data_IF_087337543191
#
_entry.id   IF_087337543191
#
_cell.length_a   1.000
_cell.length_b   1.000
_cell.length_c   1.000
_cell.angle_alpha   90.00
_cell.angle_beta   90.00
_cell.angle_gamma   90.00
#
_symmetry.space_group_name_H-M   'P 1'
#
loop_
_entity.id
_entity.type
_entity.pdbx_description
1 polymer ?
#
# COMPACT_ATOMS: atom_id res chain seq x y z
N UNK A 1 6.29 -18.69 -13.89
CA UNK A 1 6.57 -17.71 -14.90
C UNK A 1 5.12 -17.76 -15.46
N UNK A 2 4.34 -16.52 -15.53
CA UNK A 2 2.31 -16.53 -15.92
C UNK A 2 2.65 -16.60 -17.33
N UNK A 3 1.55 -17.25 -17.69
CA UNK A 3 0.85 -17.21 -18.69
C UNK A 3 -0.03 -15.88 -19.22
N UNK A 4 -0.28 -15.89 -21.14
CA UNK A 4 -0.57 -14.62 -21.27
C UNK A 4 -2.08 -14.67 -21.11
N UNK A 5 -2.81 -15.72 -21.08
CA UNK A 5 -4.26 -15.63 -20.62
C UNK A 5 -4.27 -15.80 -19.03
N UNK A 6 -3.28 -15.90 -18.43
CA UNK A 6 -3.36 -15.04 -16.98
C UNK A 6 -3.11 -13.76 -16.60
N UNK A 7 -2.39 -13.53 -17.36
CA UNK A 7 -2.18 -11.81 -17.31
C UNK A 7 -3.04 -10.99 -17.92
N UNK A 8 -3.78 -11.32 -19.01
CA UNK A 8 -5.32 -10.90 -19.48
C UNK A 8 -6.25 -10.76 -18.68
N UNK A 9 -6.21 -12.13 -17.80
CA UNK A 9 -7.51 -12.57 -16.75
C UNK A 9 -7.64 -11.50 -15.59
N UNK A 10 -6.25 -11.37 -15.28
CA UNK A 10 -5.73 -11.07 -13.92
C UNK A 10 -5.14 -9.58 -13.57
N UNK A 11 -4.12 -9.86 -13.96
CA UNK A 11 -2.95 -8.22 -14.09
C UNK A 11 -3.31 -6.85 -15.38
N UNK A 12 -4.21 -7.61 -16.74
CA UNK A 12 -4.83 -6.46 -17.23
C UNK A 12 -5.95 -6.03 -17.20
N UNK A 13 -7.18 -7.01 -16.72
CA UNK A 13 -8.50 -6.62 -15.99
C UNK A 13 -8.68 -5.16 -15.94
N UNK A 14 -8.07 -4.77 -14.66
CA UNK A 14 -8.20 -3.70 -14.14
C UNK A 14 -7.71 -2.21 -14.80
N UNK A 15 -6.91 -2.75 -16.03
CA UNK A 15 -6.37 -1.48 -16.92
C UNK A 15 -7.77 -1.68 -17.95
N UNK A 16 -8.05 -2.78 -18.05
CA UNK A 16 -8.89 -2.81 -19.17
C UNK A 16 -10.52 -2.09 -18.85
N UNK A 17 -10.61 -2.12 -17.47
CA UNK A 17 -12.04 -1.98 -17.06
C UNK A 17 -11.39 -0.09 -17.03
N UNK A 18 -10.61 0.58 -16.53
CA UNK A 18 -10.26 1.65 -16.54
C UNK A 18 -10.25 2.48 -17.91
N UNK A 19 -9.66 1.47 -18.46
CA UNK A 19 -9.21 2.31 -20.04
C UNK A 19 -11.19 2.75 -20.89
N UNK A 20 -12.03 1.86 -20.78
CA UNK A 20 -13.14 1.56 -20.97
C UNK A 20 -13.96 2.97 -20.23
N UNK A 21 -13.46 2.95 -19.00
CA UNK A 21 -13.98 3.96 -18.10
C UNK A 21 -13.62 5.72 -18.40
N UNK A 22 -12.51 5.77 -19.78
CA UNK A 22 -11.90 6.83 -20.13
C UNK A 22 -10.57 7.27 -19.32
N UNK A 23 -9.83 6.12 -18.81
CA UNK A 23 -8.75 6.58 -17.98
C UNK A 23 -7.89 7.71 -19.13
N UNK A 24 -7.15 8.66 -18.21
CA UNK A 24 -6.56 9.71 -19.02
C UNK A 24 -5.23 9.68 -19.42
N UNK A 25 -4.53 8.40 -18.26
CA UNK A 25 -3.00 8.21 -18.55
C UNK A 25 -3.07 7.11 -18.03
N UNK A 26 -1.58 5.77 -18.58
CA UNK A 26 -1.22 5.16 -17.56
C UNK A 26 0.11 5.15 -17.51
N UNK A 27 0.58 4.74 -16.79
CA UNK A 27 2.24 4.92 -16.50
C UNK A 27 2.62 3.35 -16.92
N UNK A 28 3.62 2.76 -17.31
CA UNK A 28 4.41 1.60 -17.74
C UNK A 28 5.78 1.08 -16.75
N UNK A 29 5.06 0.40 -15.86
CA UNK A 29 6.54 -0.46 -14.90
C UNK A 29 7.34 -0.87 -15.67
N UNK A 30 8.68 -0.72 -15.42
CA UNK A 30 10.06 -1.66 -15.43
C UNK A 30 10.17 -3.31 -15.81
N UNK A 31 8.95 -4.00 -16.59
CA UNK A 31 9.14 -5.45 -15.74
C UNK A 31 9.69 -6.23 -17.15
N UNK A 32 10.11 -7.56 -17.14
CA UNK A 32 10.65 -8.35 -18.09
C UNK A 32 9.79 -9.50 -18.12
N UNK A 33 8.70 -9.32 -18.92
CA UNK A 33 7.77 -9.97 -19.32
C UNK A 33 7.43 -11.07 -20.67
N UNK A 34 8.51 -12.11 -20.47
CA UNK A 34 8.78 -12.91 -21.59
C UNK A 34 7.34 -13.31 -22.42
N UNK A 35 6.17 -13.71 -21.35
CA UNK A 35 5.18 -14.07 -22.22
C UNK A 35 4.20 -13.25 -22.65
N UNK A 36 4.72 -11.96 -22.95
CA UNK A 36 4.04 -10.98 -23.73
C UNK A 36 5.20 -10.49 -24.78
N UNK A 37 6.56 -10.25 -24.30
CA UNK A 37 7.87 -10.02 -25.49
C UNK A 37 8.66 -11.08 -25.06
N UNK A 38 9.58 -11.44 -25.62
CA UNK A 38 10.69 -13.01 -25.50
C UNK A 38 11.66 -12.13 -25.63
N UNK A 39 11.69 -10.80 -26.11
CA UNK A 39 13.52 -10.44 -26.40
C UNK A 39 13.72 -10.01 -24.93
N UNK A 40 15.01 -10.68 -24.98
CA UNK A 40 16.09 -10.60 -23.90
C UNK A 40 16.66 -9.13 -23.19
N UNK A 41 16.13 -9.76 -21.94
CA UNK A 41 16.57 -8.09 -20.43
C UNK A 41 15.62 -7.02 -21.41
N UNK A 42 14.21 -6.79 -22.21
CA UNK A 42 13.40 -5.95 -22.72
C UNK A 42 12.31 -5.65 -21.52
N UNK A 43 12.41 -4.71 -20.74
CA UNK A 43 11.42 -4.10 -19.78
C UNK A 43 10.12 -3.45 -20.66
N UNK A 44 9.32 -3.95 -20.07
CA UNK A 44 7.79 -3.85 -20.65
C UNK A 44 7.62 -1.81 -21.41
N UNK A 45 8.33 -0.90 -20.31
CA UNK A 45 8.49 0.28 -20.90
C UNK A 45 9.32 0.30 -22.10
N UNK A 46 10.36 -0.20 -22.64
CA UNK A 46 10.65 -0.18 -23.91
C UNK A 46 10.22 -1.09 -24.86
N UNK A 47 9.54 -2.35 -24.52
CA UNK A 47 8.65 -2.92 -25.31
C UNK A 47 7.71 -2.71 -26.41
N UNK A 48 8.04 -2.19 -27.22
CA UNK A 48 6.79 -2.12 -28.38
C UNK A 48 5.63 -2.91 -28.19
N UNK A 49 5.70 -4.22 -28.62
CA UNK A 49 4.52 -5.48 -28.82
C UNK A 49 3.89 -4.94 -27.27
N UNK A 50 3.90 -4.65 -25.99
CA UNK A 50 3.48 -4.05 -24.99
C UNK A 50 2.89 -2.71 -24.93
N UNK A 51 3.42 -2.12 -25.53
CA UNK A 51 3.07 -0.42 -25.09
C UNK A 51 2.24 -0.38 -25.91
N UNK A 52 2.73 -0.64 -27.42
CA UNK A 52 2.02 -0.43 -28.42
C UNK A 52 0.78 -1.32 -29.07
N UNK A 53 1.50 -2.69 -29.21
CA UNK A 53 0.16 -3.93 -29.80
C UNK A 53 -0.39 -4.20 -28.38
N UNK A 54 0.07 -3.84 -27.28
CA UNK A 54 -1.16 -4.67 -26.68
C UNK A 54 -2.31 -3.62 -25.82
N UNK A 55 -1.22 -2.62 -25.42
CA UNK A 55 -2.66 -1.42 -24.34
C UNK A 55 -3.00 -0.42 -25.52
N UNK A 56 -2.59 0.29 -26.54
CA UNK A 56 -2.84 0.74 -27.64
C UNK A 56 -3.24 0.83 -28.42
N UNK A 57 -3.58 -0.54 -29.39
CA UNK A 57 -3.71 -1.41 -30.06
C UNK A 57 -4.97 -2.19 -29.41
N UNK A 58 -4.40 -3.36 -29.42
CA UNK A 58 -5.44 -4.41 -28.34
C UNK A 58 -6.90 -3.68 -27.48
N UNK A 59 -6.13 -2.97 -26.15
CA UNK A 59 -7.15 -2.50 -25.43
C UNK A 59 -7.31 -0.89 -26.16
N UNK A 60 -7.33 -0.39 -26.65
CA UNK A 60 -7.78 0.34 -27.59
C UNK A 60 -7.36 1.86 -26.97
N UNK A 61 -6.14 1.81 -25.45
CA UNK A 61 -5.76 3.05 -25.13
C UNK A 61 -5.44 4.34 -25.69
N UNK A 62 -6.37 5.80 -25.72
CA UNK A 62 -6.34 6.75 -26.69
C UNK A 62 -5.59 7.98 -25.41
N UNK A 63 -5.35 7.63 -24.36
CA UNK A 63 -4.66 8.91 -23.50
C UNK A 63 -3.21 8.87 -23.38
N UNK A 64 -2.32 9.22 -22.40
CA UNK A 64 -1.26 9.45 -22.45
C UNK A 64 -0.51 8.07 -21.86
N UNK A 65 0.10 7.89 -22.26
CA UNK A 65 1.65 6.80 -21.79
C UNK A 65 2.87 7.31 -21.19
N UNK A 66 2.74 6.72 -19.54
CA UNK A 66 4.03 7.22 -19.12
C UNK A 66 4.46 6.19 -18.95
N UNK A 67 6.03 6.81 -19.43
CA UNK A 67 7.22 5.70 -18.58
C UNK A 67 7.02 5.79 -17.24
N UNK A 68 7.61 4.74 -16.30
CA UNK A 68 8.06 4.92 -14.92
C UNK A 68 9.80 5.32 -14.37
N UNK A 69 10.26 5.69 -13.68
CA UNK A 69 11.52 6.79 -13.84
C UNK A 69 12.70 6.16 -14.52
N UNK A 70 13.09 6.11 -15.16
CA UNK A 70 13.84 6.00 -16.68
C UNK A 70 15.58 5.90 -16.50
N UNK A 71 15.67 6.37 -14.82
CA UNK A 71 17.27 6.43 -14.04
C UNK A 71 17.02 5.00 -13.91
N UNK A 72 16.63 4.13 -13.18
CA UNK A 72 16.15 2.91 -12.27
C UNK A 72 17.03 2.27 -13.31
N UNK A 73 18.07 1.23 -12.11
CA UNK A 73 18.99 0.30 -12.48
C UNK A 73 18.58 -0.47 -13.32
N UNK A 74 17.60 -1.13 -13.68
CA UNK A 74 16.52 -2.25 -14.46
C UNK A 74 16.76 -1.99 -15.91
N UNK A 75 16.50 -0.77 -16.06
CA UNK A 75 16.45 -0.26 -17.54
C UNK A 75 17.73 -0.16 -17.87
N UNK A 76 18.74 1.08 -17.15
CA UNK A 76 20.01 1.79 -17.98
C UNK A 76 20.99 0.93 -17.87
N UNK A 77 20.73 -0.53 -17.11
CA UNK A 77 22.07 -1.71 -17.40
C UNK A 77 22.14 -2.17 -18.49
N UNK A 78 20.94 -2.21 -19.36
CA UNK A 78 21.01 -2.87 -20.78
C UNK A 78 20.84 -1.99 -21.87
N UNK A 79 20.63 -1.11 -21.61
CA UNK A 79 19.97 0.50 -22.90
C UNK A 79 20.82 1.71 -22.02
N UNK A 80 22.27 1.71 -22.45
CA UNK A 80 22.90 3.03 -21.89
C UNK A 80 22.93 4.15 -22.59
N UNK A 81 23.79 5.12 -22.31
CA UNK A 81 24.02 6.86 -23.13
C UNK A 81 22.57 7.11 -24.04
N UNK A 82 21.53 7.09 -23.35
CA UNK A 82 20.10 7.80 -24.03
C UNK A 82 19.54 6.58 -24.88
N UNK A 83 19.78 5.45 -25.18
CA UNK A 83 19.51 5.01 -26.10
C UNK A 83 18.11 4.12 -24.82
N UNK A 84 18.32 4.27 -23.76
CA UNK A 84 16.82 3.78 -22.91
C UNK A 84 15.54 4.63 -22.98
N UNK A 85 15.80 6.01 -23.58
CA UNK A 85 14.89 7.10 -23.62
C UNK A 85 14.20 7.29 -24.91
N UNK A 86 15.07 6.73 -26.00
CA UNK A 86 14.71 6.30 -27.41
C UNK A 86 13.77 5.49 -27.26
N UNK A 87 14.29 4.43 -26.93
CA UNK A 87 13.43 2.71 -26.92
C UNK A 87 12.02 3.56 -26.44
N UNK A 88 11.88 4.12 -25.01
CA UNK A 88 10.54 4.03 -24.69
C UNK A 88 9.94 5.16 -25.95
N UNK A 89 10.36 6.45 -26.28
CA UNK A 89 9.44 6.46 -27.63
C UNK A 89 9.34 5.78 -28.66
N UNK A 90 10.10 4.79 -29.01
CA UNK A 90 9.32 3.77 -30.11
C UNK A 90 8.42 3.21 -29.79
N UNK A 91 8.60 2.28 -28.37
CA UNK A 91 8.00 1.44 -27.54
C UNK A 91 6.19 2.16 -28.34
N UNK A 92 6.22 3.57 -28.10
CA UNK A 92 4.37 4.19 -27.67
C UNK A 92 4.74 4.81 -26.67
N UNK A 93 5.73 5.11 -25.35
CA UNK A 93 5.35 6.33 -24.29
C UNK A 93 5.19 7.14 -25.06
N UNK A 94 4.36 8.29 -23.94
CA UNK A 94 4.31 10.00 -25.03
C UNK A 94 5.51 10.56 -23.87
N UNK A 95 5.55 10.88 -22.38
CA UNK A 95 6.24 11.16 -21.33
C UNK A 95 7.15 10.05 -21.37
N UNK A 96 8.55 10.22 -20.69
CA UNK A 96 9.49 9.65 -20.08
C UNK A 96 9.78 10.22 -18.88
N UNK A 97 9.31 9.99 -17.67
CA UNK A 97 9.29 10.09 -16.29
C UNK A 97 10.72 9.90 -15.89
N UNK A 98 11.72 11.18 -15.58
CA UNK A 98 12.69 10.91 -14.84
C UNK A 98 13.76 9.96 -15.65
N UNK A 99 14.21 11.01 -16.81
CA UNK A 99 15.49 10.10 -17.57
C UNK A 99 16.56 11.22 -16.97
N UNK A 100 17.19 10.18 -17.48
CA UNK A 100 18.88 10.58 -16.70
C UNK A 100 19.83 11.76 -17.35
N UNK A 101 19.44 12.06 -18.69
CA UNK A 101 20.17 13.28 -19.38
C UNK A 101 19.06 13.83 -20.46
N UNK A 102 18.23 14.52 -19.77
CA UNK A 102 17.35 14.97 -20.96
C UNK A 102 18.18 15.74 -21.77
N UNK A 103 18.72 16.15 -21.58
CA UNK A 103 19.50 16.73 -23.03
C UNK A 103 20.10 15.80 -24.01
N UNK A 104 20.81 14.85 -23.44
CA UNK A 104 21.67 13.88 -24.41
C UNK A 104 20.38 12.85 -24.93
N UNK A 105 18.99 12.99 -24.05
CA UNK A 105 17.86 12.23 -24.84
C UNK A 105 17.35 12.59 -26.00
N UNK A 106 17.16 14.06 -25.42
CA UNK A 106 16.57 15.14 -26.72
C UNK A 106 17.55 15.05 -28.14
N UNK A 107 18.51 15.25 -27.90
CA UNK A 107 19.84 14.78 -29.09
C UNK A 107 19.71 13.35 -30.21
N UNK A 108 19.35 12.05 -28.76
CA UNK A 108 19.46 10.95 -29.02
C UNK A 108 18.27 10.74 -30.07
N UNK A 109 17.06 11.43 -29.92
CA UNK A 109 15.54 11.26 -30.23
C UNK A 109 16.05 12.53 -31.85
N UNK A 110 16.32 12.75 -31.96
CA UNK A 110 16.62 13.53 -32.90
C UNK A 110 17.54 13.34 -34.07
N UNK A 111 18.53 12.06 -33.49
CA UNK A 111 19.37 11.27 -34.22
C UNK A 111 18.32 10.03 -34.69
N UNK A 112 17.81 9.57 -33.81
CA UNK A 112 16.60 8.35 -34.65
C UNK A 112 15.71 8.56 -35.38
N UNK A 113 15.05 9.77 -35.46
CA UNK A 113 15.01 10.53 -36.54
C UNK A 113 15.23 10.79 -37.95
N UNK A 114 16.55 11.15 -38.01
CA UNK A 114 17.11 10.85 -38.92
C UNK A 114 18.18 9.79 -39.62
N UNK A 115 18.08 8.67 -38.50
CA UNK A 115 18.21 7.76 -38.81
C UNK A 115 16.83 6.68 -39.58
N UNK A 116 15.54 7.27 -39.39
CA UNK A 116 14.44 7.07 -39.82
C UNK A 116 14.07 5.46 -38.75
N UNK A 117 14.46 5.12 -37.82
CA UNK A 117 14.02 4.81 -36.66
C UNK A 117 12.97 5.05 -36.05
N UNK A 118 12.24 6.23 -35.91
CA UNK A 118 11.03 7.37 -35.14
C UNK A 118 11.06 8.44 -36.58
N UNK A 119 9.81 8.20 -36.72
CA UNK A 119 8.94 9.62 -37.70
C UNK A 119 8.91 10.61 -36.53
N UNK A 120 8.60 11.72 -37.29
CA UNK A 120 8.37 13.17 -36.27
C UNK A 120 6.76 12.93 -36.32
N UNK A 121 6.02 12.23 -37.16
CA UNK A 121 4.36 12.22 -37.07
C UNK A 121 4.73 11.44 -35.77
N UNK A 122 5.13 10.42 -35.25
CA UNK A 122 5.46 9.76 -34.00
C UNK A 122 5.20 10.49 -32.61
N UNK A 123 6.00 11.63 -33.05
CA UNK A 123 6.58 12.77 -32.00
C UNK A 123 5.42 13.48 -32.03
N UNK A 124 4.68 13.98 -33.24
CA UNK A 124 3.59 14.73 -33.10
C UNK A 124 2.29 14.07 -32.19
N UNK A 125 1.97 13.39 -32.42
CA UNK A 125 1.14 12.26 -31.74
C UNK A 125 0.95 12.60 -30.20
N UNK A 126 2.02 12.31 -29.95
CA UNK A 126 2.32 12.45 -28.24
C UNK A 126 2.00 13.93 -27.84
N UNK A 127 2.87 14.76 -28.66
CA UNK A 127 3.62 16.35 -28.40
C UNK A 127 1.70 16.78 -28.07
N UNK A 128 0.75 16.20 -29.54
CA UNK A 128 -0.64 16.74 -29.33
C UNK A 128 -1.07 16.32 -28.11
N UNK A 129 -1.06 14.99 -27.75
CA UNK A 129 -1.96 14.97 -26.28
C UNK A 129 -1.46 15.35 -25.41
N UNK A 130 -0.01 15.45 -25.01
CA UNK A 130 0.07 16.26 -23.60
C UNK A 130 -0.17 17.77 -23.80
N UNK A 131 -0.08 18.38 -25.01
CA UNK A 131 -1.12 19.86 -25.36
C UNK A 131 -2.37 19.94 -24.72
N UNK A 132 -3.20 18.61 -25.25
CA UNK A 132 -4.75 18.66 -25.47
C UNK A 132 -4.85 18.46 -23.92
N UNK A 133 -4.03 17.73 -22.70
CA UNK A 133 -3.62 17.66 -21.57
C UNK A 133 -3.82 18.85 -20.70
N UNK A 134 -2.31 19.57 -21.05
CA UNK A 134 -2.15 20.77 -20.14
C UNK A 134 -3.21 21.49 -20.79
N UNK A 135 -3.94 21.93 -21.76
CA UNK A 135 -5.13 22.82 -22.20
C UNK A 135 -6.15 22.18 -21.46
N UNK A 136 -6.61 21.23 -21.49
CA UNK A 136 -7.68 20.09 -20.51
C UNK A 136 -7.63 20.94 -19.01
N UNK A 137 -5.97 21.06 -18.48
CA UNK A 137 -6.12 21.33 -16.98
C UNK A 137 -6.08 22.59 -16.70
N UNK A 138 -6.03 23.40 -17.75
CA UNK A 138 -6.15 24.63 -18.02
C UNK A 138 -4.85 25.61 -17.86
N UNK A 139 -3.59 24.74 -18.25
CA UNK A 139 -2.33 25.11 -17.72
C UNK A 139 -2.24 26.01 -18.90
N UNK A 140 -2.69 26.50 -20.28
CA UNK A 140 -2.86 27.46 -20.71
C UNK A 140 -2.91 28.64 -20.50
N UNK A 141 -3.66 28.93 -19.70
CA UNK A 141 -3.76 30.08 -18.48
C UNK A 141 -2.72 30.72 -17.45
N UNK A 142 -2.20 31.55 -17.62
CA UNK A 142 -1.11 32.00 -16.68
C UNK A 142 -2.29 32.30 -15.26
N UNK A 143 -1.43 31.27 -14.30
CA UNK A 143 -2.48 31.73 -12.83
C UNK A 143 -1.57 32.18 -12.21
N UNK A 144 -2.22 33.35 -11.18
CA UNK A 144 -1.46 33.46 -9.82
C UNK A 144 -2.03 32.72 -8.56
N UNK A 145 -0.79 31.89 -8.41
CA UNK A 145 -0.98 31.32 -7.21
C UNK A 145 -0.99 31.88 -5.85
N UNK A 146 -1.83 31.74 -4.99
CA UNK A 146 -1.95 32.28 -3.94
C UNK A 146 -1.15 30.61 -2.45
N UNK A 147 -0.54 31.64 -1.96
CA UNK A 147 0.56 30.57 -1.43
C UNK A 147 -0.24 31.06 0.19
N UNK A 148 -0.91 31.89 0.49
CA UNK A 148 -1.47 32.21 1.91
C UNK A 148 -2.23 31.26 1.96
N UNK A 149 -2.30 30.57 3.37
CA UNK A 149 -3.16 29.13 3.94
C UNK A 149 -3.25 28.04 3.01
N UNK A 150 -1.99 27.73 2.27
CA UNK A 150 -2.08 26.69 2.07
C UNK A 150 -2.23 25.10 2.50
N UNK A 151 -1.27 25.11 3.35
CA UNK A 151 -1.13 24.58 4.42
C UNK A 151 -2.61 24.09 5.27
N UNK A 152 -3.70 24.84 5.44
CA UNK A 152 -5.33 24.90 5.80
C UNK A 152 -5.41 24.34 4.95
N UNK A 153 -6.06 24.81 3.89
CA UNK A 153 -6.33 24.50 2.46
C UNK A 153 -6.50 22.90 1.95
N UNK A 154 -5.27 22.35 2.02
CA UNK A 154 -4.72 20.85 2.13
C UNK A 154 -5.01 20.17 2.93
N UNK A 155 -4.79 20.26 4.50
CA UNK A 155 -5.59 20.12 5.10
C UNK A 155 -7.15 20.14 6.08
N UNK A 156 -8.04 19.72 5.34
CA UNK A 156 -9.12 20.82 5.81
C UNK A 156 -9.83 19.94 6.65
N UNK A 157 -10.54 20.47 7.48
CA UNK A 157 -11.06 19.75 8.98
C UNK A 157 -11.95 18.25 8.33
N UNK A 158 -12.65 19.15 7.14
CA UNK A 158 -13.89 17.64 6.36
C UNK A 158 -12.62 16.78 5.18
N UNK A 159 -11.66 16.86 5.06
CA UNK A 159 -10.77 15.93 4.38
C UNK A 159 -10.28 15.01 5.70
N UNK A 160 -10.00 15.44 7.00
CA UNK A 160 -9.71 14.62 8.02
C UNK A 160 -10.96 13.77 8.45
N UNK A 161 -11.98 14.56 8.42
CA UNK A 161 -13.34 13.86 9.17
C UNK A 161 -13.54 12.55 8.11
N UNK A 162 -13.50 12.84 6.93
CA UNK A 162 -13.30 11.98 5.93
C UNK A 162 -12.30 10.70 5.74
N UNK A 163 -11.37 11.05 6.08
CA UNK A 163 -9.93 9.83 6.14
C UNK A 163 -10.45 8.88 7.94
N UNK A 164 -11.54 9.58 8.75
CA UNK A 164 -11.54 9.05 9.58
C UNK A 164 -12.49 8.03 9.33
N UNK A 165 -13.97 8.51 8.54
CA UNK A 165 -14.80 7.56 8.57
C UNK A 165 -14.59 6.47 7.23
N UNK A 166 -13.39 6.78 6.44
CA UNK A 166 -13.23 5.17 5.73
C UNK A 166 -12.25 4.86 6.29
N UNK A 167 -11.24 5.13 7.50
CA UNK A 167 -10.45 4.20 8.53
C UNK A 167 -11.70 3.45 9.30
N UNK A 168 -12.79 3.91 9.91
CA UNK A 168 -13.82 3.51 10.68
C UNK A 168 -14.40 2.00 9.88
N UNK A 169 -15.11 2.68 8.60
CA UNK A 169 -15.54 1.43 7.93
C UNK A 169 -14.50 0.21 7.59
N UNK A 170 -13.12 0.58 7.47
CA UNK A 170 -12.16 -0.59 6.84
C UNK A 170 -11.67 -1.21 7.96
N UNK A 171 -12.42 -1.07 9.52
CA UNK A 171 -11.93 -2.25 10.29
C UNK A 171 -13.15 -3.61 10.28
N UNK A 172 -11.76 -4.48 10.26
CA UNK A 172 -12.17 -5.58 9.52
C UNK A 172 -11.73 -6.91 11.19
N UNK A 173 -12.98 -7.36 11.82
CA UNK A 173 -12.59 -8.56 12.95
C UNK A 173 -13.53 -9.45 12.31
N UNK A 174 -12.04 -10.23 12.35
CA UNK A 174 -11.78 -11.75 12.14
C UNK A 174 -12.28 -12.62 12.87
N UNK A 175 -12.44 -12.39 14.29
CA UNK A 175 -13.23 -13.38 15.47
C UNK A 175 -13.52 -12.01 16.65
N UNK A 176 -14.63 -13.56 17.40
CA UNK A 176 -14.66 -12.97 18.60
C UNK A 176 -16.03 -11.69 18.65
N UNK A 177 -16.80 -11.26 17.23
CA UNK A 177 -17.81 -10.31 17.55
C UNK A 177 -18.60 -10.80 19.44
N UNK A 178 -18.99 -11.69 19.59
CA UNK A 178 -19.63 -11.70 20.84
C UNK A 178 -18.41 -11.89 22.22
N UNK A 179 -17.02 -12.08 21.86
CA UNK A 179 -16.26 -11.80 23.32
C UNK A 179 -15.58 -10.72 22.74
N UNK A 180 -16.15 -9.52 22.34
CA UNK A 180 -15.79 -8.61 22.34
C UNK A 180 -16.24 -7.77 23.23
N UNK A 181 -17.66 -8.36 23.43
CA UNK A 181 -18.96 -7.23 24.55
C UNK A 181 -17.96 -7.99 26.53
N UNK A 182 -16.96 -8.93 26.14
CA UNK A 182 -16.29 -9.08 27.49
C UNK A 182 -15.54 -8.27 27.78
N UNK A 183 -14.76 -7.24 27.29
CA UNK A 183 -14.31 -6.22 27.63
C UNK A 183 -15.27 -5.01 28.30
N UNK A 184 -14.91 -4.45 29.59
CA UNK A 184 -15.28 -3.79 30.19
C UNK A 184 -14.31 -2.38 30.76
N UNK A 185 -14.81 -1.43 30.72
CA UNK A 185 -14.26 -0.42 31.70
C UNK A 185 -14.31 -0.92 32.82
N UNK A 186 -15.01 -1.22 34.00
CA UNK A 186 -14.81 -1.79 35.10
C UNK A 186 -13.64 -2.62 35.29
N UNK A 187 -13.14 -3.29 34.89
CA UNK A 187 -11.98 -3.96 35.09
C UNK A 187 -10.51 -3.65 34.84
N UNK A 188 -9.72 -3.99 35.51
CA UNK A 188 -8.28 -3.52 35.20
C UNK A 188 -7.93 -4.27 33.61
N UNK A 189 -7.36 -3.27 32.88
CA UNK A 189 -7.13 -3.97 31.69
C UNK A 189 -5.63 -3.20 31.07
N UNK A 190 -4.59 -4.56 30.94
CA UNK A 190 -3.29 -4.48 30.30
C UNK A 190 -2.86 -4.21 29.10
N UNK A 191 -3.04 -3.10 28.50
CA UNK A 191 -2.45 -2.90 27.10
C UNK A 191 -1.55 -2.74 26.92
N UNK A 192 -1.24 -3.87 26.38
CA UNK A 192 0.46 -4.17 25.19
C UNK A 192 1.02 -3.63 24.06
N UNK A 193 1.56 -2.83 23.42
CA UNK A 193 1.70 -2.72 22.00
C UNK A 193 3.22 -3.35 21.87
N UNK A 194 3.15 -4.23 20.86
CA UNK A 194 4.09 -4.87 20.49
C UNK A 194 4.89 -4.76 19.06
N UNK A 195 5.83 -4.54 18.65
CA UNK A 195 6.65 -3.88 17.78
C UNK A 195 7.33 -2.36 17.51
N UNK A 196 7.01 -1.57 18.73
CA UNK A 196 7.52 -0.40 18.84
C UNK A 196 7.66 -0.25 20.05
N UNK A 197 8.94 0.48 20.23
CA UNK A 197 9.22 0.99 21.96
C UNK A 197 7.93 2.45 22.82
N UNK A 198 7.92 3.04 22.23
CA UNK A 198 7.16 4.07 22.11
C UNK A 198 4.99 3.99 22.34
N UNK A 199 4.91 4.78 23.33
CA UNK A 199 3.34 4.74 23.17
C UNK A 199 2.81 4.95 21.55
N UNK A 200 1.58 4.20 20.98
CA UNK A 200 0.88 4.58 20.53
C UNK A 200 -0.42 5.48 20.95
N UNK A 201 -1.55 6.01 19.77
CA UNK A 201 -2.70 6.58 19.49
C UNK A 201 -3.57 5.83 20.09
N UNK A 202 -3.33 4.55 19.52
CA UNK A 202 -3.98 2.89 20.19
C UNK A 202 -4.15 3.32 21.73
N UNK A 203 -3.21 2.75 22.25
CA UNK A 203 -2.87 2.49 23.52
C UNK A 203 -3.80 4.07 24.16
N UNK A 204 -2.99 5.37 23.83
CA UNK A 204 -3.65 6.46 24.46
C UNK A 204 -5.66 6.43 24.25
N UNK A 205 -5.87 6.64 23.72
CA UNK A 205 -7.33 6.12 23.38
C UNK A 205 -7.57 5.12 24.24
N UNK A 206 -7.30 3.25 24.20
CA UNK A 206 -7.97 2.89 25.20
C UNK A 206 -7.43 3.41 26.42
N UNK A 207 -6.32 4.08 27.11
CA UNK A 207 -6.09 3.98 28.32
C UNK A 207 -6.98 5.64 29.05
N UNK A 208 -7.45 6.01 27.85
CA UNK A 208 -8.59 7.58 27.78
C UNK A 208 -9.91 6.65 28.85
N UNK A 209 -10.61 5.51 27.98
CA UNK A 209 -11.59 5.14 28.48
C UNK A 209 -11.59 3.69 29.50
N UNK A 210 -10.68 3.11 29.29
CA UNK A 210 -10.32 2.00 30.12
C UNK A 210 -9.81 2.68 31.15
N UNK A 211 -10.08 3.46 32.14
CA UNK A 211 -9.89 4.24 33.75
C UNK A 211 -8.40 3.43 34.15
N UNK A 212 -9.02 2.22 34.75
CA UNK A 212 -8.35 1.01 35.39
C UNK A 212 -6.97 0.33 34.49
N UNK A 213 -6.41 0.95 33.64
CA UNK A 213 -5.29 0.36 32.86
C UNK A 213 -3.94 0.59 32.88
N UNK A 214 -2.98 -0.34 32.69
CA UNK A 214 -1.51 -0.35 33.09
C UNK A 214 -0.88 -0.50 31.10
N UNK A 215 -0.56 0.41 30.69
CA UNK A 215 0.12 0.34 29.52
C UNK A 215 1.89 0.06 29.23
N UNK A 216 1.65 -1.09 28.24
CA UNK A 216 3.43 -1.49 27.93
C UNK A 216 4.04 -1.24 26.64
N UNK A 217 5.47 -0.99 25.90
CA UNK A 217 5.38 -1.34 25.47
C UNK A 217 7.02 -2.35 24.65
N UNK A 218 6.78 -3.02 24.47
CA UNK A 218 7.67 -4.11 23.72
C UNK A 218 8.40 -3.81 22.45
N UNK A 219 9.75 -3.47 22.51
CA UNK A 219 10.39 -3.29 20.93
C UNK A 219 10.54 -4.18 20.15
N UNK A 220 10.25 -4.46 18.82
CA UNK A 220 9.96 -5.39 17.79
C UNK A 220 11.41 -6.82 18.04
N UNK A 221 12.39 -5.82 19.20
CA UNK A 221 13.90 -6.55 19.04
C UNK A 221 13.65 -7.11 20.60
N UNK A 222 12.39 -7.17 21.66
CA UNK A 222 12.39 -7.57 22.90
C UNK A 222 12.43 -9.17 23.02
N UNK A 223 13.39 -9.39 23.98
CA UNK A 223 13.77 -10.79 24.19
C UNK A 223 13.56 -11.47 25.33
N UNK A 224 13.01 -12.75 25.49
CA UNK A 224 12.62 -13.40 26.77
C UNK A 224 12.54 -12.39 28.42
N UNK A 225 13.66 -12.14 28.82
CA UNK A 225 13.36 -11.15 30.32
C UNK A 225 12.93 -9.86 29.77
N UNK A 226 13.25 -9.05 28.51
CA UNK A 226 12.13 -7.72 28.69
C UNK A 226 9.90 -8.36 28.46
N UNK A 227 9.98 -9.43 27.79
CA UNK A 227 8.71 -10.13 27.77
C UNK A 227 8.41 -10.59 29.21
N UNK A 228 9.12 -10.89 30.16
CA UNK A 228 8.62 -12.03 31.50
C UNK A 228 8.30 -10.73 31.95
N UNK A 229 9.61 -9.59 32.14
CA UNK A 229 9.15 -8.32 32.89
C UNK A 229 7.50 -8.14 32.80
N UNK A 230 7.04 -8.15 31.53
CA UNK A 230 5.47 -7.32 31.30
C UNK A 230 4.49 -8.53 31.53
N UNK A 231 5.10 -9.93 31.48
CA UNK A 231 3.95 -10.73 31.63
C UNK A 231 3.84 -10.69 33.32
N UNK A 232 4.56 -10.57 33.92
CA UNK A 232 4.65 -10.47 35.58
C UNK A 232 3.74 -9.64 36.16
N UNK A 233 2.99 -8.51 35.20
CA UNK A 233 2.65 -7.36 35.75
C UNK A 233 0.55 -7.97 35.41
N UNK A 234 0.54 -8.85 34.73
CA UNK A 234 -0.49 -9.86 34.38
C UNK A 234 -1.39 -10.42 35.56
N UNK A 235 -2.12 -9.89 36.25
CA UNK A 235 -2.86 -10.67 37.29
C UNK A 235 -4.18 -11.90 36.21
N UNK A 236 -4.81 -12.44 36.66
CA UNK A 236 -5.23 -13.85 36.77
C UNK A 236 -6.97 -13.32 35.93
N UNK A 237 -7.36 -11.79 36.91
CA UNK A 237 -8.80 -11.15 36.63
C UNK A 237 -8.19 -10.11 35.25
N UNK A 238 -6.75 -9.85 34.91
CA UNK A 238 -6.77 -8.71 34.11
C UNK A 238 -7.85 -8.98 32.34
N UNK A 239 -8.13 -7.92 32.15
CA UNK A 239 -8.10 -7.95 30.95
C UNK A 239 -7.32 -7.46 29.99
N UNK A 240 -6.50 -8.32 28.83
CA UNK A 240 -5.45 -8.41 28.21
C UNK A 240 -5.45 -7.88 27.12
N UNK A 241 -5.45 -6.24 25.96
CA UNK A 241 -5.63 -6.03 25.01
C UNK A 241 -3.61 -5.87 24.27
N UNK A 242 -3.59 -6.45 23.12
CA UNK A 242 -2.51 -6.76 22.10
C UNK A 242 -2.35 -5.91 21.32
N UNK A 243 -1.54 -4.73 21.15
CA UNK A 243 -1.60 -4.21 19.37
C UNK A 243 -0.23 -4.96 19.00
N UNK A 244 -0.17 -4.98 17.62
CA UNK A 244 1.26 -5.72 17.00
C UNK A 244 0.72 -4.17 15.76
N UNK A 245 2.13 -4.09 15.81
CA UNK A 245 2.39 -2.67 15.14
C UNK A 245 3.69 -2.87 13.97
N UNK A 246 3.33 -2.56 13.29
CA UNK A 246 4.82 -2.98 11.76
C UNK A 246 5.02 -1.11 11.87
N UNK A 247 6.27 -1.03 12.35
CA UNK A 247 6.84 0.03 11.78
C UNK A 247 7.67 0.75 11.10
N UNK A 248 7.55 -0.27 10.09
CA UNK A 248 8.14 0.34 8.93
C UNK A 248 7.84 1.31 8.04
N UNK A 249 8.58 1.57 7.10
CA UNK A 249 7.69 3.25 6.28
C UNK A 249 7.21 2.18 5.24
N UNK A 250 7.58 1.24 4.66
CA UNK A 250 7.02 0.13 3.76
C UNK A 250 6.76 -1.13 3.92
N UNK A 251 5.67 -1.26 4.81
CA UNK A 251 5.63 -2.49 5.30
C UNK A 251 5.10 -3.68 4.51
N UNK A 252 6.27 -4.77 4.61
CA UNK A 252 6.11 -5.25 3.31
C UNK A 252 5.27 -7.28 4.48
N UNK A 253 5.55 -8.18 3.57
CA UNK A 253 5.51 -9.47 4.12
C UNK A 253 6.72 -9.47 5.47
N UNK A 254 6.04 -10.76 6.37
CA UNK A 254 7.24 -10.75 7.21
C UNK A 254 7.68 -9.70 8.39
N UNK A 255 6.42 -9.51 9.21
CA UNK A 255 6.97 -8.27 10.63
C UNK A 255 8.09 -8.98 11.18
N UNK A 256 8.75 -7.88 11.69
CA UNK A 256 10.32 -8.00 11.77
C UNK A 256 10.18 -8.37 13.72
N UNK A 257 9.29 -9.02 14.04
CA UNK A 257 9.40 -9.45 15.61
C UNK A 257 10.34 -10.51 15.87
N UNK A 258 11.23 -9.89 16.82
CA UNK A 258 11.85 -11.33 17.39
C UNK A 258 11.18 -12.83 17.32
N UNK A 259 12.03 -14.07 17.66
CA UNK A 259 11.08 -15.14 17.92
C UNK A 259 10.33 -15.11 19.20
N UNK A 260 11.10 -14.36 20.47
CA UNK A 260 10.33 -14.54 21.71
C UNK A 260 9.20 -13.70 22.16
N UNK A 261 8.74 -12.81 21.10
CA UNK A 261 7.54 -11.64 20.64
C UNK A 261 6.53 -12.77 19.90
N UNK A 262 7.28 -13.61 19.04
CA UNK A 262 5.97 -14.69 18.07
C UNK A 262 5.54 -15.65 19.46
N UNK A 263 6.05 -16.11 19.64
CA UNK A 263 5.92 -17.08 20.70
C UNK A 263 5.16 -16.58 21.89
N UNK A 264 5.27 -15.39 22.75
CA UNK A 264 4.45 -14.81 23.14
C UNK A 264 3.33 -14.35 22.60
N UNK A 265 3.06 -14.09 21.29
CA UNK A 265 2.09 -13.70 21.13
C UNK A 265 1.17 -14.98 20.89
N UNK A 266 1.66 -15.98 20.24
CA UNK A 266 1.05 -17.28 20.24
C UNK A 266 0.37 -17.90 21.77
N UNK A 267 1.09 -17.81 22.67
CA UNK A 267 1.04 -18.00 24.47
C UNK A 267 -0.21 -17.15 24.34
N UNK A 268 -0.06 -16.08 24.42
CA UNK A 268 -1.12 -14.94 24.62
C UNK A 268 -2.69 -15.12 23.87
N UNK A 269 -2.58 -15.73 22.84
CA UNK A 269 -3.63 -15.99 21.85
C UNK A 269 -4.62 -17.26 22.31
N UNK A 270 -3.88 -18.07 22.76
CA UNK A 270 -4.19 -19.17 23.95
C UNK A 270 -5.18 -19.19 24.65
N UNK A 271 -5.37 -17.47 25.85
CA UNK A 271 -5.53 -17.33 26.87
C UNK A 271 -7.08 -16.22 25.89
N UNK A 272 -7.71 -15.63 27.26
CA UNK A 272 -8.70 -14.70 26.95
C UNK A 272 -8.31 -12.99 26.38
N UNK A 273 -7.70 -12.93 25.77
CA UNK A 273 -6.72 -11.92 24.95
C UNK A 273 -7.01 -11.59 23.65
N UNK A 274 -7.09 -10.11 23.67
CA UNK A 274 -7.80 -9.07 22.37
C UNK A 274 -6.84 -8.50 21.54
N UNK A 275 -6.86 -8.93 20.51
CA UNK A 275 -5.64 -8.45 19.11
C UNK A 275 -6.40 -7.35 18.44
N UNK A 276 -5.18 -6.58 18.40
CA UNK A 276 -5.39 -5.53 17.10
C UNK A 276 -4.19 -5.62 16.35
N UNK A 277 -4.39 -5.44 14.91
CA UNK A 277 -3.03 -5.56 13.78
C UNK A 277 -2.79 -4.05 13.19
N UNK A 278 -1.97 -3.69 13.38
CA UNK A 278 -2.01 -2.37 12.57
C UNK A 278 -0.29 -2.76 11.56
N UNK A 279 -0.63 -3.47 10.30
CA UNK A 279 0.67 -4.49 9.76
C UNK A 279 -1.01 -4.78 8.46
N UNK A 280 0.63 -4.45 7.45
CA UNK A 280 -0.28 -5.24 6.65
C UNK A 280 -0.56 -7.11 6.62
N UNK A 281 -2.21 -7.47 6.19
CA UNK A 281 -2.70 -8.25 6.65
C UNK A 281 -2.11 -9.93 6.04
N UNK A 282 -1.10 -9.53 5.54
CA UNK A 282 -0.12 -11.16 5.02
C UNK A 282 0.89 -11.03 6.27
N UNK A 283 0.61 -9.98 7.35
CA UNK A 283 1.97 -11.06 8.30
C UNK A 283 0.97 -11.95 9.42
N UNK A 284 -0.43 -11.98 8.68
CA UNK A 284 -1.00 -13.03 9.39
C UNK A 284 -0.52 -14.33 9.35
N UNK A 285 0.18 -14.53 8.51
CA UNK A 285 1.02 -15.51 8.06
C UNK A 285 2.14 -15.92 8.87
N UNK A 286 2.99 -14.71 9.15
CA UNK A 286 3.74 -14.87 10.01
C UNK A 286 3.57 -15.00 11.44
N UNK A 287 2.63 -15.17 12.36
CA UNK A 287 2.26 -14.48 13.14
C UNK A 287 0.81 -16.36 13.67
N UNK A 288 1.61 -17.24 13.43
CA UNK A 288 1.00 -18.50 13.99
C UNK A 288 0.56 -18.79 15.85
N UNK A 289 -0.82 -18.64 15.76
CA UNK A 289 -1.75 -19.03 16.68
C UNK A 289 -2.63 -18.14 16.79
N UNK A 290 -2.70 -16.91 16.07
CA UNK A 290 -3.58 -15.80 16.30
C UNK A 290 -4.62 -16.37 15.75
N UNK A 291 -4.82 -17.52 15.18
CA UNK A 291 -5.93 -18.16 14.49
C UNK A 291 -7.11 -18.42 15.75
N UNK A 292 -6.19 -18.55 16.87
CA UNK A 292 -6.76 -18.96 18.39
C UNK A 292 -7.65 -18.53 19.34
N UNK A 293 -6.73 -17.12 18.95
CA UNK A 293 -7.24 -15.83 20.10
C UNK A 293 -9.08 -15.86 19.75
N UNK A 294 -9.26 -15.38 21.06
CA UNK A 294 -10.77 -14.75 21.34
C UNK A 294 -11.14 -13.50 20.55
N UNK A 295 -10.68 -12.17 20.33
CA UNK A 295 -11.04 -11.38 19.39
C UNK A 295 -9.56 -10.98 18.70
N UNK A 296 -9.47 -11.06 17.32
CA UNK A 296 -8.82 -10.56 16.66
C UNK A 296 -9.44 -9.23 15.63
N UNK A 297 -8.83 -8.46 15.70
CA UNK A 297 -9.35 -7.21 14.72
C UNK A 297 -7.81 -6.75 14.06
N UNK A 298 -8.13 -6.42 12.55
CA UNK A 298 -7.50 -6.05 11.54
C UNK A 298 -7.21 -4.61 11.15
N UNK A 299 -6.56 -4.06 11.44
CA UNK A 299 -6.65 -1.96 11.51
C UNK A 299 -5.68 -2.30 10.37
N UNK A 300 -4.89 -2.76 9.37
CA UNK A 300 -4.03 -2.83 8.37
C UNK A 300 -2.98 -1.90 8.62
N UNK A 301 -3.23 -0.77 9.03
CA UNK A 301 -2.09 0.20 8.68
C UNK A 301 -1.44 0.56 10.62
N UNK A 302 -0.39 1.40 10.22
CA UNK A 302 0.09 2.22 11.76
C UNK A 302 -0.21 3.61 11.42
N UNK A 303 -1.49 4.36 11.09
CA UNK A 303 -1.40 5.06 10.92
C UNK A 303 -2.41 5.94 11.94
N UNK A 304 -2.34 6.94 12.85
CA UNK A 304 -3.40 7.61 13.89
C UNK A 304 -4.67 7.02 13.45
N UNK A 305 -5.51 7.58 12.36
CA UNK A 305 -6.76 7.72 11.93
C UNK A 305 -7.25 5.83 12.40
N UNK A 306 -6.61 5.10 11.73
CA UNK A 306 -6.88 3.42 11.94
C UNK A 306 -6.72 3.01 13.41
N UNK A 307 -5.68 3.57 14.15
CA UNK A 307 -5.10 3.33 15.54
C UNK A 307 -6.49 3.98 16.05
N UNK A 308 -7.12 4.94 15.89
CA UNK A 308 -8.39 5.67 16.47
C UNK A 308 -9.79 4.98 16.21
N UNK A 309 -9.68 4.22 15.29
CA UNK A 309 -10.86 3.70 14.79
C UNK A 309 -11.00 2.46 15.39
N UNK A 310 -9.77 1.46 14.97
CA UNK A 310 -9.42 -0.21 16.05
C UNK A 310 -9.65 0.39 17.92
N UNK A 311 -9.50 1.33 18.27
CA UNK A 311 -9.65 1.75 20.03
C UNK A 311 -11.05 2.02 19.77
N UNK A 312 -11.90 2.81 19.15
CA UNK A 312 -13.56 2.60 18.95
C UNK A 312 -14.21 1.77 19.18
N UNK A 313 -13.96 0.24 17.98
CA UNK A 313 -14.07 -0.90 17.94
C UNK A 313 -14.28 -2.15 19.72
N UNK A 314 -12.68 -1.59 20.15
CA UNK A 314 -12.55 -1.75 21.94
C UNK A 314 -13.23 -1.18 22.81
N UNK A 315 -13.62 -0.15 22.15
CA UNK A 315 -14.19 0.59 23.28
C UNK A 315 -15.96 0.73 23.22
N UNK A 316 -16.54 -0.01 21.70
CA UNK A 316 -17.78 -0.30 21.83
C UNK A 316 -18.30 1.30 21.15
N UNK A 317 -17.46 1.42 20.50
CA UNK A 317 -18.28 3.06 19.66
C UNK A 317 -18.32 3.01 18.71
N UNK A 318 -18.14 1.72 17.77
CA UNK A 318 -17.51 1.56 16.02
C UNK A 318 -17.98 0.18 16.44
N UNK A 319 -19.09 -0.58 15.54
CA UNK A 319 -19.22 -1.35 14.99
C UNK A 319 -18.47 -1.79 13.75
N UNK A 320 -17.60 -2.75 13.49
CA UNK A 320 -16.42 -3.09 12.38
C UNK A 320 -17.53 -3.60 11.22
N UNK A 321 -17.15 -3.34 10.15
CA UNK A 321 -17.87 -4.20 9.07
C UNK A 321 -17.00 -4.10 7.66
N UNK A 322 -15.65 -3.89 7.84
CA UNK A 322 -14.58 -4.27 6.71
C UNK A 322 -14.74 -5.61 6.91
N UNK A 323 -14.16 -5.86 5.58
CA UNK A 323 -13.75 -7.32 5.15
C UNK A 323 -12.28 -7.56 4.65
N UNK A 324 -11.93 -8.65 4.42
CA UNK A 324 -10.43 -9.00 4.35
C UNK A 324 -10.16 -8.85 2.43
N UNK A 325 -9.41 -7.64 2.49
CA UNK A 325 -9.07 -7.82 0.72
C UNK A 325 -8.28 -8.64 0.12
N UNK A 326 -8.17 -9.79 0.42
CA UNK A 326 -6.82 -10.43 0.44
C UNK A 326 -6.94 -11.86 0.84
N UNK A 327 -6.43 -12.89 0.18
CA UNK A 327 -6.19 -14.00 1.49
C UNK A 327 -5.20 -14.25 2.63
N UNK A 328 -4.95 -14.06 3.45
CA UNK A 328 -3.97 -13.88 4.48
C UNK A 328 -3.25 -15.21 4.83
N UNK A 329 -3.97 -16.34 5.27
CA UNK A 329 -3.73 -18.09 4.68
C UNK A 329 -4.88 -18.60 5.14
N UNK A 330 -4.83 -20.17 5.70
CA UNK A 330 -6.07 -21.25 5.48
C UNK A 330 -6.84 -20.98 6.56
N UNK A 331 -6.94 -18.99 7.58
CA UNK A 331 -7.70 -19.61 8.34
C UNK A 331 -8.63 -18.35 8.03
N UNK A 332 -7.87 -17.16 7.51
CA UNK A 332 -8.05 -15.71 7.19
C UNK A 332 -8.19 -15.56 5.50
N UNK A 333 -9.57 -15.49 4.92
CA UNK A 333 -9.57 -15.24 3.59
C UNK A 333 -9.60 -14.40 3.18
N UNK A 334 -9.89 -13.99 1.39
CA UNK A 334 -10.53 -13.05 0.76
C UNK A 334 -12.27 -12.66 1.30
N UNK A 335 -12.54 -11.60 1.55
CA UNK A 335 -13.93 -11.42 2.51
C UNK A 335 -14.60 -11.80 3.63
N UNK A 336 -13.62 -12.86 4.57
CA UNK A 336 -13.57 -12.33 5.77
C UNK A 336 -13.64 -11.25 6.74
N UNK A 337 -14.55 -11.29 7.62
CA UNK A 337 -14.46 -10.33 8.05
C UNK A 337 -16.07 -10.71 9.01
N UNK A 338 -16.34 -10.78 10.27
CA UNK A 338 -17.71 -10.89 11.01
C UNK A 338 -19.07 -9.42 10.50
#
# INVERSE_FOLDING_TARGET
KFTKERLDSLEMYPFKELINQGAAGVMIAHMNIPALDATPNMPSTLSKPIVTGILKEQMGFKGIVISDAMEMKGVVKYFKDGEADVMGIIAGNDILELSEDSKRAVKMVKQAIKDERLTIERIDESVKKILTAKYWAGLNKKQLIKEENVVAEVNREESLALLQQLADASMTLLKGRDSLQNLTANKRTVIINVGTPSETVFQKEMSSYYKNSIAFNLDKTANANAISKVLAEIKPDDQVVIAIVDTRLRPGNNIPLSADLKMMLSDMAQKNTFFALFANPYNLAGLPGLEKSDVLLVGYQKENYMQKAAASVFKHQLIPTGKLPITANSFFKYGDGL
#
